data_IF_657769034656
#
_entry.id   IF_657769034656
#
_cell.length_a   1.000
_cell.length_b   1.000
_cell.length_c   1.000
_cell.angle_alpha   90.00
_cell.angle_beta   90.00
_cell.angle_gamma   90.00
#
_symmetry.space_group_name_H-M   'P 1'
#
loop_
_entity.id
_entity.type
_entity.pdbx_description
1 polymer ?
#
# COMPACT_ATOMS: atom_id res chain seq x y z
N UNK A 1 -12.97 -1.65 -18.88
CA UNK A 1 -12.82 -1.11 -17.07
C UNK A 1 -12.59 -1.91 -16.78
N UNK A 2 -11.63 -2.90 -16.14
CA UNK A 2 -11.09 -4.00 -15.41
C UNK A 2 -12.59 -3.75 -14.27
N UNK A 3 -12.95 -5.22 -14.03
CA UNK A 3 -13.93 -4.66 -12.44
C UNK A 3 -12.83 -5.05 -11.44
N UNK A 4 -13.34 -3.90 -10.20
CA UNK A 4 -12.10 -4.10 -8.99
C UNK A 4 -12.42 -6.13 -8.85
N UNK A 5 -11.33 -6.19 -8.04
CA UNK A 5 -11.04 -7.69 -7.17
C UNK A 5 -12.09 -8.11 -6.71
N UNK A 6 -12.56 -6.58 -5.65
CA UNK A 6 -13.71 -6.66 -5.02
C UNK A 6 -14.88 -6.18 -5.51
N UNK A 7 -16.51 -6.52 -5.22
CA UNK A 7 -17.45 -5.81 -5.57
C UNK A 7 -18.25 -5.01 -5.00
N UNK A 8 -18.25 -5.49 -3.71
CA UNK A 8 -18.70 -4.51 -2.58
C UNK A 8 -17.91 -4.35 -1.42
N UNK A 9 -17.81 -3.82 -0.38
CA UNK A 9 -17.24 -3.44 0.77
C UNK A 9 -17.17 -4.80 1.26
N UNK A 10 -18.71 -5.22 1.29
CA UNK A 10 -18.59 -6.43 2.25
C UNK A 10 -17.83 -7.65 1.44
N UNK A 11 -17.66 -8.00 0.33
CA UNK A 11 -16.85 -9.07 -0.07
C UNK A 11 -14.83 -8.92 0.00
N UNK A 12 -14.78 -7.37 0.31
CA UNK A 12 -13.61 -7.58 0.63
C UNK A 12 -13.12 -7.29 2.40
N UNK A 13 -14.34 -7.11 3.10
CA UNK A 13 -14.20 -7.38 4.76
C UNK A 13 -14.32 -8.49 4.85
N UNK A 14 -14.86 -9.81 4.46
CA UNK A 14 -14.91 -11.06 4.32
C UNK A 14 -13.68 -11.46 4.07
N UNK A 15 -12.87 -10.90 3.30
CA UNK A 15 -11.73 -11.68 2.25
C UNK A 15 -10.47 -11.17 3.46
N UNK A 16 -10.49 -10.35 4.41
CA UNK A 16 -9.58 -9.32 4.89
C UNK A 16 -10.33 -9.15 6.39
N UNK A 17 -10.06 -10.58 7.52
CA UNK A 17 -10.44 -10.38 8.87
C UNK A 17 -9.99 -8.87 9.66
N UNK A 18 -9.41 -7.91 9.54
CA UNK A 18 -9.13 -7.05 9.63
C UNK A 18 -9.32 -5.36 9.17
N UNK A 19 -9.68 -5.85 7.82
CA UNK A 19 -9.83 -4.99 7.20
C UNK A 19 -10.94 -3.64 7.73
N UNK A 20 -11.92 -4.00 7.88
CA UNK A 20 -12.92 -3.50 8.89
C UNK A 20 -12.38 -2.33 9.96
N UNK A 21 -11.51 -3.01 10.95
CA UNK A 21 -10.76 -2.40 11.51
C UNK A 21 -9.72 -1.02 11.32
N UNK A 22 -9.64 -1.48 10.13
CA UNK A 22 -8.29 -0.82 9.59
C UNK A 22 -9.17 0.79 8.86
N UNK A 23 -10.33 0.30 8.14
CA UNK A 23 -10.93 1.12 7.33
C UNK A 23 -11.85 1.94 7.86
N UNK A 24 -13.01 1.74 8.87
CA UNK A 24 -13.83 1.91 9.72
C UNK A 24 -15.36 1.84 9.39
N UNK A 25 -16.13 2.42 9.57
CA UNK A 25 -17.52 2.57 9.36
C UNK A 25 -17.86 2.63 8.06
N UNK A 26 -18.37 1.55 7.44
CA UNK A 26 -18.76 1.63 5.94
C UNK A 26 -19.88 1.10 5.74
N UNK A 27 -20.66 0.97 4.47
CA UNK A 27 -21.80 0.48 4.16
C UNK A 27 -21.39 -0.81 3.13
N UNK A 28 -22.10 -2.30 4.10
CA UNK A 28 -20.94 -2.87 3.21
C UNK A 28 -22.02 -3.58 1.82
N UNK A 29 -23.26 -3.21 1.39
CA UNK A 29 -24.07 -3.43 0.19
C UNK A 29 -23.16 -2.63 -0.95
N UNK A 30 -22.35 -1.26 -0.55
CA UNK A 30 -22.03 -0.32 -1.50
C UNK A 30 -20.91 -0.85 -2.12
N UNK A 31 -20.68 -0.36 -3.82
CA UNK A 31 -19.70 -0.88 -4.59
C UNK A 31 -18.22 -0.71 -4.00
N UNK A 32 -17.29 -1.23 -4.04
CA UNK A 32 -15.72 -0.66 -3.51
C UNK A 32 -15.57 0.04 -4.22
N UNK A 33 -15.39 0.25 -5.63
CA UNK A 33 -15.13 2.17 -6.03
C UNK A 33 -15.82 2.87 -5.76
N UNK A 34 -16.86 3.00 -5.59
CA UNK A 34 -18.33 3.90 -4.79
C UNK A 34 -17.78 4.31 -3.90
N UNK A 35 -17.96 3.32 -2.69
CA UNK A 35 -17.21 3.57 -1.92
C UNK A 35 -15.79 4.20 -1.71
N UNK A 36 -14.47 3.93 -2.05
CA UNK A 36 -13.14 4.58 -1.82
C UNK A 36 -13.56 6.00 -2.42
N UNK A 37 -14.21 5.98 -3.84
CA UNK A 37 -14.65 7.39 -4.38
C UNK A 37 -15.70 8.27 -3.13
N UNK A 38 -16.24 7.97 -2.48
CA UNK A 38 -16.66 8.91 -1.49
C UNK A 38 -15.91 9.13 -0.45
N UNK A 39 -15.28 8.32 -0.12
CA UNK A 39 -13.75 8.40 1.27
C UNK A 39 -12.77 9.46 0.41
N UNK A 40 -12.96 9.81 -0.99
CA UNK A 40 -11.76 10.69 -1.79
C UNK A 40 -12.47 11.82 -1.36
N UNK A 41 -13.78 12.36 -1.70
CA UNK A 41 -14.53 13.16 -1.90
C UNK A 41 -14.98 14.03 -0.60
N UNK A 42 -14.81 13.50 0.41
CA UNK A 42 -15.26 13.51 1.71
C UNK A 42 -13.88 13.87 2.57
N UNK A 43 -12.70 13.67 1.83
CA UNK A 43 -11.19 13.82 2.66
C UNK A 43 -11.21 13.24 3.63
N UNK A 44 -11.54 11.49 3.35
CA UNK A 44 -11.52 10.65 4.84
C UNK A 44 -10.16 9.97 4.45
N UNK A 45 -9.36 10.43 4.34
CA UNK A 45 -7.68 10.51 3.64
C UNK A 45 -7.04 8.92 4.48
N UNK A 46 -7.30 9.06 5.72
CA UNK A 46 -6.53 7.95 6.49
C UNK A 46 -7.81 6.59 5.88
N UNK A 47 -9.17 6.13 6.00
CA UNK A 47 -9.81 5.34 5.54
C UNK A 47 -9.97 5.35 3.84
N UNK A 48 -9.19 5.95 3.36
CA UNK A 48 -9.17 5.82 2.06
C UNK A 48 -7.95 5.26 1.51
N UNK A 49 -6.49 5.45 2.28
CA UNK A 49 -5.36 4.87 2.37
C UNK A 49 -6.11 3.63 2.33
N UNK A 50 -6.16 3.30 3.82
CA UNK A 50 -6.81 1.63 3.98
C UNK A 50 -7.61 0.96 3.12
N UNK A 51 -8.57 1.73 2.65
CA UNK A 51 -9.53 0.78 1.83
C UNK A 51 -8.66 0.39 0.36
N UNK A 52 -8.39 1.14 -0.26
CA UNK A 52 -7.52 1.33 -1.26
C UNK A 52 -6.28 0.41 -1.47
N UNK A 53 -5.40 0.26 -0.14
CA UNK A 53 -4.59 -0.66 0.03
C UNK A 53 -5.27 -2.02 -0.34
N UNK A 54 -6.36 -2.43 0.62
CA UNK A 54 -6.77 -3.50 0.47
C UNK A 54 -7.18 -4.32 -0.81
N UNK A 55 -7.83 -2.75 -1.52
CA UNK A 55 -8.56 -3.47 -2.57
C UNK A 55 -7.62 -3.75 -3.81
N UNK A 56 -6.60 -3.14 -3.99
CA UNK A 56 -5.32 -3.39 -4.84
C UNK A 56 -5.06 -4.65 -4.54
N UNK A 57 -4.61 -4.92 -6.07
CA UNK A 57 -3.95 -6.57 -5.32
C UNK A 57 -2.57 -6.33 -4.85
N UNK A 58 -1.72 -7.31 -4.26
CA UNK A 58 -0.53 -6.90 -3.49
C UNK A 58 0.48 -6.04 -4.14
N UNK A 59 0.86 -6.82 -5.39
CA UNK A 59 1.73 -6.24 -6.51
C UNK A 59 1.53 -5.04 -6.87
N UNK A 60 0.55 -4.71 -7.24
CA UNK A 60 0.08 -3.13 -7.42
C UNK A 60 -0.47 -2.05 -6.39
N UNK A 61 -0.74 -2.76 -4.75
CA UNK A 61 -0.56 -1.66 -3.76
C UNK A 61 0.90 -1.27 -3.50
N UNK A 62 2.10 -2.05 -3.50
CA UNK A 62 3.14 -1.88 -3.22
C UNK A 62 3.55 -1.10 -4.52
N UNK A 63 3.52 -1.26 -5.13
CA UNK A 63 4.05 -0.34 -6.49
C UNK A 63 2.78 1.30 -6.23
N UNK A 64 1.62 1.46 -6.06
CA UNK A 64 1.35 2.45 -5.89
C UNK A 64 1.78 3.26 -4.89
N UNK A 65 1.80 2.75 -3.48
CA UNK A 65 2.77 2.80 -2.25
C UNK A 65 4.04 3.45 -2.41
N UNK A 66 4.51 3.16 -2.99
CA UNK A 66 5.92 3.36 -3.81
C UNK A 66 6.09 4.45 -4.41
N UNK A 67 4.80 4.94 -5.17
CA UNK A 67 4.91 6.13 -6.04
C UNK A 67 4.14 7.12 -5.07
N UNK A 68 3.00 7.11 -4.16
CA UNK A 68 2.18 7.61 -3.23
C UNK A 68 3.43 8.25 -2.43
N UNK A 69 4.40 7.87 -1.74
CA UNK A 69 5.72 7.96 -0.73
C UNK A 69 6.66 9.11 -1.42
N UNK A 70 6.88 8.56 -3.10
CA UNK A 70 7.51 9.76 -3.47
C UNK A 70 6.81 11.10 -4.23
N UNK A 71 5.52 10.90 -4.01
CA UNK A 71 4.99 12.03 -4.17
C UNK A 71 5.05 12.49 -2.88
N UNK A 72 5.00 12.29 -1.60
CA UNK A 72 4.59 12.88 -0.17
C UNK A 72 6.20 13.19 0.12
N UNK A 73 7.78 12.78 -0.24
CA UNK A 73 8.71 13.24 -0.19
C UNK A 73 9.49 12.74 -0.89
N UNK A 74 11.01 13.80 -1.04
CA UNK A 74 11.68 13.25 -1.52
C UNK A 74 12.99 13.33 -0.62
N UNK A 75 12.84 13.04 0.71
CA UNK A 75 13.71 13.18 1.48
C UNK A 75 14.03 11.48 2.52
N UNK A 76 15.33 11.05 1.22
CA UNK A 76 15.34 9.17 2.08
C UNK A 76 16.54 9.81 2.11
N UNK A 77 17.20 8.94 3.08
CA UNK A 77 18.84 8.88 3.55
C UNK A 77 18.98 7.32 2.94
N UNK A 78 20.16 7.15 2.65
CA UNK A 78 20.84 6.43 1.39
C UNK A 78 20.11 4.58 1.85
N UNK A 79 20.07 3.74 3.15
CA UNK A 79 18.99 2.81 3.49
C UNK A 79 17.48 3.06 2.95
N UNK A 80 17.15 3.83 3.35
CA UNK A 80 15.60 4.49 2.89
C UNK A 80 15.66 4.12 1.38
N UNK A 81 16.44 5.32 0.59
CA UNK A 81 16.23 4.84 -0.78
C UNK A 81 16.66 3.63 -1.12
N UNK A 82 17.26 2.74 -1.01
CA UNK A 82 17.81 1.25 -1.19
C UNK A 82 16.06 0.31 -0.99
N UNK A 83 16.00 0.61 0.34
CA UNK A 83 14.59 -0.12 0.77
C UNK A 83 13.41 0.25 -0.09
N UNK A 84 12.99 1.20 -0.17
CA UNK A 84 11.99 1.75 -1.36
C UNK A 84 12.25 1.23 -2.81
N UNK A 85 14.15 1.71 -3.25
CA UNK A 85 14.20 0.52 -4.83
C UNK A 85 14.05 -1.11 -4.31
N UNK A 86 14.35 -1.63 -3.92
CA UNK A 86 13.96 -2.87 -3.42
C UNK A 86 12.49 -3.44 -3.57
N UNK A 87 11.45 -2.71 -3.53
CA UNK A 87 10.38 -2.98 -3.05
C UNK A 87 9.88 -2.36 -4.68
N UNK A 88 10.11 -1.08 -5.15
CA UNK A 88 10.09 -0.90 -6.32
C UNK A 88 11.12 -2.05 -7.73
N UNK A 89 11.91 -2.81 -7.68
CA UNK A 89 12.53 -3.49 -8.33
C UNK A 89 11.20 -5.15 -7.98
N UNK A 90 11.05 -5.56 -7.10
CA UNK A 90 10.14 -6.71 -6.66
C UNK A 90 9.10 -6.34 -7.64
N UNK A 91 8.45 -5.24 -7.16
CA UNK A 91 6.98 -4.74 -7.99
C UNK A 91 6.87 -4.53 -9.48
N UNK A 92 8.21 -3.81 -10.21
CA UNK A 92 8.89 -4.60 -11.66
C UNK A 92 8.50 -5.75 -11.97
N UNK A 93 9.54 -6.89 -11.43
CA UNK A 93 9.67 -8.20 -11.61
C UNK A 93 9.37 -8.92 -10.47
N UNK A 94 8.14 -9.85 -10.03
CA UNK A 94 8.15 -10.39 -8.62
C UNK A 94 8.66 -11.75 -8.84
N UNK A 95 10.13 -11.48 -8.58
CA UNK A 95 11.25 -12.52 -8.43
C UNK A 95 10.86 -12.97 -6.59
N UNK A 96 11.36 -14.20 -6.40
CA UNK A 96 11.44 -14.58 -4.82
C UNK A 96 12.75 -14.39 -4.03
N UNK A 97 13.65 -13.93 -5.20
CA UNK A 97 14.84 -13.05 -4.29
C UNK A 97 14.89 -11.39 -4.01
N UNK A 98 13.91 -10.95 -5.02
CA UNK A 98 14.02 -9.85 -5.29
C UNK A 98 12.79 -9.35 -3.96
N UNK A 99 11.79 -10.37 -3.61
CA UNK A 99 10.96 -10.11 -2.27
C UNK A 99 12.01 -10.49 -0.89
N UNK A 100 12.78 -11.30 -1.07
CA UNK A 100 13.72 -11.80 0.32
C UNK A 100 14.62 -10.58 0.27
N UNK A 101 15.17 -9.91 -0.43
CA UNK A 101 15.95 -8.80 -0.55
C UNK A 101 15.38 -7.71 0.24
N UNK A 102 14.24 -7.26 -0.68
CA UNK A 102 13.32 -6.27 0.08
C UNK A 102 12.86 -6.27 1.74
N UNK A 103 12.55 -7.43 2.23
CA UNK A 103 12.45 -8.29 3.25
C UNK A 103 13.30 -8.06 4.52
N UNK A 104 14.93 -8.65 4.06
CA UNK A 104 15.79 -8.27 4.46
C UNK A 104 16.45 -6.89 4.85
N UNK A 105 16.33 -5.99 4.34
CA UNK A 105 16.42 -4.79 4.47
C UNK A 105 15.43 -4.02 5.03
N UNK A 106 14.11 -3.98 5.12
CA UNK A 106 13.20 -3.52 5.93
C UNK A 106 13.19 -4.17 7.06
N UNK A 107 13.65 -5.48 7.74
CA UNK A 107 14.02 -5.59 8.79
C UNK A 107 15.19 -5.16 9.37
N UNK A 108 16.39 -4.25 8.62
CA UNK A 108 17.06 -3.94 9.16
C UNK A 108 17.37 -2.62 9.80
N UNK A 109 16.32 -1.58 8.50
CA UNK A 109 16.19 -0.37 8.90
C UNK A 109 15.24 -0.12 9.73
N UNK A 110 15.33 1.02 10.39
CA UNK A 110 14.21 1.93 11.54
C UNK A 110 13.16 1.43 11.11
N UNK A 111 12.26 0.84 11.93
CA UNK A 111 10.41 0.76 11.58
C UNK A 111 9.51 1.95 11.52
N UNK A 112 10.08 3.08 11.82
CA UNK A 112 9.44 4.45 11.77
C UNK A 112 9.72 4.71 10.36
N UNK A 113 10.42 4.27 9.57
CA UNK A 113 11.13 4.86 8.42
C UNK A 113 9.86 4.30 7.60
N UNK A 114 8.78 5.05 6.53
CA UNK A 114 7.94 5.14 5.29
C UNK A 114 8.52 3.66 4.47
N UNK A 115 9.56 4.37 4.09
CA UNK A 115 10.09 2.87 2.89
C UNK A 115 10.49 1.82 3.21
N UNK A 116 11.47 1.37 4.50
CA UNK A 116 10.87 0.17 5.44
C UNK A 116 9.70 -0.80 5.35
N UNK A 117 8.68 -0.03 5.74
CA UNK A 117 7.52 0.04 5.39
C UNK A 117 7.32 -0.94 4.09
N UNK A 118 7.43 -0.32 2.76
CA UNK A 118 7.61 -0.47 1.66
C UNK A 118 8.33 -1.58 0.68
N UNK A 119 9.01 -1.68 1.59
CA UNK A 119 10.13 -2.98 1.65
C UNK A 119 9.75 -4.25 2.12
N UNK A 120 8.91 -4.15 3.58
CA UNK A 120 8.24 -5.23 4.31
C UNK A 120 6.97 -5.77 3.50
N UNK A 121 6.32 -4.68 2.95
CA UNK A 121 5.16 -4.47 1.79
C UNK A 121 5.59 -5.97 1.18
N UNK A 122 6.55 -5.49 0.00
CA UNK A 122 7.21 -6.40 -0.78
C UNK A 122 7.24 -7.85 -0.41
N UNK A 123 8.46 -7.70 0.96
CA UNK A 123 8.86 -8.75 1.43
C UNK A 123 7.24 -9.61 1.95
N UNK A 124 6.26 -9.23 2.57
CA UNK A 124 5.44 -9.95 2.82
C UNK A 124 4.46 -10.19 1.80
N UNK A 125 4.36 -10.34 0.72
CA UNK A 125 3.82 -10.78 -0.58
C UNK A 125 3.21 -12.37 -0.64
N UNK A 126 4.20 -12.56 -0.65
CA UNK A 126 4.24 -13.88 -0.04
C UNK A 126 5.14 -14.97 0.30
N UNK A 127 4.98 -16.06 1.12
CA UNK A 127 5.81 -17.35 1.79
C UNK A 127 6.02 -16.92 3.03
N UNK A 128 7.42 -16.27 3.42
CA UNK A 128 7.75 -16.39 4.90
C UNK A 128 7.91 -15.06 5.32
N UNK A 129 7.69 -14.16 6.35
CA UNK A 129 6.99 -12.74 7.12
C UNK A 129 8.72 -12.32 7.30
N UNK A 130 9.50 -13.36 7.64
CA UNK A 130 10.86 -13.98 8.26
C UNK A 130 12.45 -13.56 7.37
N UNK A 131 13.02 -12.92 7.58
CA UNK A 131 14.31 -13.32 6.43
C UNK A 131 14.87 -14.82 6.47
N UNK A 132 15.40 -15.48 5.54
CA UNK A 132 16.02 -16.92 5.47
C UNK A 132 16.85 -16.76 6.56
N UNK A 133 17.35 -16.44 7.80
CA UNK A 133 17.63 -17.43 8.62
C UNK A 133 17.31 -16.94 9.63
N UNK A 134 15.68 -17.00 9.60
CA UNK A 134 15.01 -17.17 10.70
C UNK A 134 13.97 -18.07 10.33
N UNK A 135 13.00 -18.92 11.47
CA UNK A 135 11.98 -19.67 11.35
C UNK A 135 11.28 -19.51 10.19
N UNK A 136 10.88 -20.46 9.21
CA UNK A 136 9.44 -20.36 8.40
C UNK A 136 8.04 -19.91 9.22
N UNK A 137 7.53 -18.36 8.82
CA UNK A 137 6.42 -18.17 9.29
C UNK A 137 5.46 -17.20 8.08
N UNK A 138 4.11 -17.82 7.48
CA UNK A 138 3.74 -17.60 6.05
C UNK A 138 2.89 -16.65 7.04
N UNK A 139 2.73 -15.59 5.29
CA UNK A 139 2.83 -14.17 5.82
C UNK A 139 0.88 -14.28 5.51
N UNK A 140 0.55 -13.13 6.12
CA UNK A 140 -1.08 -13.50 6.14
C UNK A 140 -1.36 -12.94 4.89
N UNK A 141 -2.85 -12.92 4.67
CA UNK A 141 -3.30 -12.42 3.08
C UNK A 141 -3.06 -10.90 3.36
N UNK A 142 -3.53 -10.26 4.62
CA UNK A 142 -3.38 -8.72 5.04
C UNK A 142 -2.12 -7.39 5.24
N UNK A 143 -1.29 -8.54 5.04
CA UNK A 143 0.10 -7.28 5.76
C UNK A 143 0.65 -6.95 4.68
N UNK A 144 0.47 -7.49 3.60
CA UNK A 144 1.12 -6.56 2.50
C UNK A 144 0.43 -5.29 2.39
N UNK A 145 -1.08 -5.46 2.73
CA UNK A 145 -1.81 -4.12 2.46
C UNK A 145 -1.71 -3.24 3.75
N UNK A 146 -1.48 -3.74 5.15
CA UNK A 146 -1.45 -3.40 6.31
C UNK A 146 0.23 -2.62 6.13
N UNK A 147 1.54 -2.99 5.69
CA UNK A 147 2.44 -2.42 5.38
C UNK A 147 2.13 -1.42 4.37
N UNK A 148 2.05 -1.14 3.62
CA UNK A 148 1.34 -0.52 2.77
C UNK A 148 0.85 1.20 3.11
N UNK A 149 -0.30 0.68 3.84
CA UNK A 149 -0.81 1.57 4.71
C UNK A 149 -0.48 2.09 6.00
N UNK A 150 0.95 1.67 6.33
CA UNK A 150 1.70 2.12 7.44
C UNK A 150 2.20 3.31 6.64
N UNK A 151 2.90 2.99 5.55
CA UNK A 151 4.25 3.73 4.98
C UNK A 151 3.26 4.74 4.94
N UNK A 152 2.55 5.12 4.10
CA UNK A 152 1.75 6.33 3.73
C UNK A 152 1.24 7.10 5.02
N UNK A 153 0.21 6.23 5.67
CA UNK A 153 0.37 7.40 6.97
C UNK A 153 1.83 7.73 7.65
N UNK A 154 2.76 7.06 7.67
CA UNK A 154 3.94 7.59 8.30
C UNK A 154 4.04 9.00 6.85
N UNK A 155 4.28 8.39 5.43
CA UNK A 155 4.62 9.22 4.60
C UNK A 155 3.54 10.86 4.84
N UNK A 156 2.21 10.55 5.48
CA UNK A 156 1.14 11.42 5.41
C UNK A 156 1.76 12.60 7.00
N UNK A 157 2.16 12.20 7.54
CA UNK A 157 2.43 12.58 8.86
C UNK A 157 3.55 13.61 8.99
N UNK A 158 4.35 13.88 7.36
CA UNK A 158 5.57 14.92 7.41
C UNK A 158 4.81 15.61 6.53
N UNK A 159 3.71 15.67 5.93
CA UNK A 159 3.13 16.73 4.82
C UNK A 159 2.73 18.05 5.51
N UNK A 160 2.52 19.09 5.24
CA UNK A 160 2.49 20.19 5.58
C UNK A 160 1.11 20.32 5.59
N UNK A 161 -0.02 21.11 6.00
CA UNK A 161 -1.27 21.22 6.17
C UNK A 161 -1.65 21.51 4.61
N UNK A 162 -1.47 22.63 3.93
CA UNK A 162 -1.58 23.08 3.05
C UNK A 162 -1.47 22.50 1.80
N UNK A 163 -0.65 21.41 1.27
CA UNK A 163 -0.51 20.74 0.46
C UNK A 163 -0.98 19.34 0.69
N UNK A 164 -1.25 18.88 1.62
CA UNK A 164 -1.94 17.85 2.44
C UNK A 164 -3.33 17.43 1.73
N UNK A 165 -3.91 18.04 1.35
CA UNK A 165 -5.28 17.86 0.34
C UNK A 165 -4.98 17.37 -1.05
N UNK A 166 -4.18 18.16 -1.84
CA UNK A 166 -3.88 18.36 -2.97
C UNK A 166 -2.77 17.00 -3.62
N UNK A 167 -1.94 16.65 -2.84
CA UNK A 167 -1.12 15.42 -2.68
C UNK A 167 -1.75 14.43 -2.15
N UNK A 168 -2.76 13.92 -1.12
CA UNK A 168 -3.48 12.71 -1.28
C UNK A 168 -4.94 12.62 -2.37
N UNK A 169 -5.11 13.56 -2.40
CA UNK A 169 -6.19 13.81 -4.01
C UNK A 169 -5.51 12.68 -4.60
N UNK A 170 -4.08 13.54 -5.40
CA UNK A 170 -4.06 12.64 -6.36
C UNK A 170 -3.35 11.23 -6.23
N UNK A 171 -2.72 10.88 -4.84
CA UNK A 171 -2.30 9.61 -4.63
C UNK A 171 -3.52 8.59 -4.77
N UNK A 172 -5.16 8.78 -4.11
CA UNK A 172 -6.06 8.31 -4.23
C UNK A 172 -6.56 8.11 -5.90
N UNK A 173 -6.43 9.48 -6.63
CA UNK A 173 -6.57 9.18 -7.86
C UNK A 173 -6.06 8.00 -8.40
N UNK A 174 -4.10 7.95 -8.27
CA UNK A 174 -3.87 6.98 -9.28
C UNK A 174 -3.70 5.47 -8.65
N UNK A 175 -4.85 5.51 -7.63
CA UNK A 175 -4.91 3.84 -6.85
C UNK A 175 -6.38 3.43 -7.17
N UNK A 176 -7.11 4.29 -7.80
CA UNK A 176 -8.54 4.19 -8.07
C UNK A 176 -8.50 4.12 -9.58
N UNK A 177 -7.29 4.79 -10.69
CA UNK A 177 -6.78 4.60 -11.41
C UNK A 177 -6.65 2.90 -11.89
N UNK A 178 -5.29 2.63 -10.90
CA UNK A 178 -4.74 1.38 -10.85
C UNK A 178 -6.10 0.06 -9.91
N UNK A 179 -7.17 0.59 -9.58
CA UNK A 179 -8.27 -0.20 -9.39
C UNK A 179 -9.12 -0.84 -10.23
N UNK A 180 -9.03 0.13 -11.60
CA UNK A 180 -9.53 0.27 -12.73
C UNK A 180 -8.68 -0.37 -13.94
N UNK A 181 -7.93 -0.56 -13.65
CA UNK A 181 -7.04 -0.84 -14.62
C UNK A 181 -6.40 -0.41 -15.73
N UNK A 182 -6.69 1.33 -15.64
CA UNK A 182 -6.38 2.12 -16.50
C UNK A 182 -4.75 1.85 -16.71
N UNK A 183 -4.41 2.05 -18.57
CA UNK A 183 -3.09 2.31 -18.33
C UNK A 183 -2.68 3.77 -17.88
N UNK A 184 -1.34 3.39 -16.71
CA UNK A 184 -0.72 4.14 -15.84
C UNK A 184 0.05 5.50 -16.83
N UNK A 185 -0.09 6.37 -16.91
CA UNK A 185 0.33 8.15 -17.53
C UNK A 185 2.01 7.74 -17.30
N UNK A 186 2.79 7.83 -17.62
CA UNK A 186 3.94 8.17 -17.22
C UNK A 186 3.95 9.79 -16.91
N UNK A 187 4.43 10.20 -15.50
CA UNK A 187 4.46 11.40 -15.16
C UNK A 187 6.14 11.66 -15.16
#
# INVERSE_FOLDING_TARGET
MKQPRFTTVQDLFEAYSRAADDVGEANPGMGSLEFLQQLVEKRKWEPAISFCAYLLPKREAVVWGCRSLRRMTNQFNADEERALAYAEEWAAEPEEWRRTRALTLGNRINQRSAAAWLALAAGWSGGSVMPPEYDHREATPEQTARAVRLALFIGLAYLARDVTDGIMAACLEDGIASVRGEPRIPR
#
